data_IF_529325657520
#
_entry.id   IF_529325657520
#
_cell.length_a   1.000
_cell.length_b   1.000
_cell.length_c   1.000
_cell.angle_alpha   90.00
_cell.angle_beta   90.00
_cell.angle_gamma   90.00
#
_symmetry.space_group_name_H-M   'P 1'
#
loop_
_entity.id
_entity.type
_entity.pdbx_description
1 polymer ?
#
# COMPACT_ATOMS: atom_id res chain seq x y z
N UNK A 1 28.90 8.79 40.63
CA UNK A 1 29.27 8.67 39.83
C UNK A 1 30.24 7.54 39.43
N UNK A 2 30.36 6.57 40.18
CA UNK A 2 30.87 5.67 39.58
C UNK A 2 30.78 4.38 38.31
N UNK A 3 28.68 3.96 39.40
CA UNK A 3 27.53 3.19 38.18
C UNK A 3 27.12 3.67 37.49
N UNK A 4 27.36 4.98 36.80
CA UNK A 4 26.77 5.24 35.89
C UNK A 4 27.69 4.93 34.54
N UNK A 5 28.89 5.04 34.85
CA UNK A 5 30.31 4.96 33.80
C UNK A 5 30.24 3.15 33.17
N UNK A 6 29.96 3.01 34.55
CA UNK A 6 29.71 1.21 34.40
C UNK A 6 28.87 0.99 33.34
N UNK A 7 27.79 1.29 33.91
CA UNK A 7 26.61 1.08 32.92
C UNK A 7 26.80 1.58 31.45
N UNK A 8 27.47 2.71 31.20
CA UNK A 8 27.40 2.94 29.76
C UNK A 8 28.73 2.18 29.48
N UNK A 9 29.90 2.17 29.79
CA UNK A 9 30.82 1.26 29.12
C UNK A 9 30.22 -0.23 28.41
N UNK A 10 29.54 -1.01 29.96
CA UNK A 10 28.42 -1.93 29.48
C UNK A 10 27.60 -2.30 28.34
N UNK A 11 26.83 -0.55 28.35
CA UNK A 11 26.34 -0.71 26.91
C UNK A 11 26.85 -0.42 25.82
N UNK A 12 28.03 -0.15 25.48
CA UNK A 12 28.96 0.36 24.45
C UNK A 12 29.58 -1.06 24.07
N UNK A 13 29.93 -1.65 25.30
CA UNK A 13 30.91 -3.12 24.56
C UNK A 13 29.57 -4.23 24.19
N UNK A 14 28.49 -3.77 24.53
CA UNK A 14 27.09 -4.92 23.88
C UNK A 14 27.02 -3.99 22.24
N UNK A 15 26.56 -3.36 22.74
CA UNK A 15 26.50 -2.58 21.14
C UNK A 15 27.61 -2.78 19.93
N UNK A 16 28.73 -2.83 20.45
CA UNK A 16 29.90 -3.56 19.79
C UNK A 16 29.76 -5.05 19.72
N UNK A 17 29.73 -5.65 20.39
CA UNK A 17 29.23 -7.34 20.09
C UNK A 17 28.08 -7.27 19.02
N UNK A 18 27.19 -6.25 19.36
CA UNK A 18 25.85 -7.08 18.47
C UNK A 18 26.14 -6.46 17.16
N UNK A 19 27.41 -5.27 16.90
CA UNK A 19 27.53 -5.24 15.51
C UNK A 19 28.42 -6.10 14.83
N UNK A 20 29.25 -6.34 15.92
CA UNK A 20 29.96 -7.31 15.63
C UNK A 20 29.55 -9.15 14.89
N UNK A 21 28.28 -9.35 15.61
CA UNK A 21 27.43 -10.33 15.51
C UNK A 21 26.60 -9.71 14.19
N UNK A 22 26.26 -8.64 13.89
CA UNK A 22 25.45 -8.22 12.11
C UNK A 22 26.31 -8.47 11.04
N UNK A 23 27.43 -7.92 11.43
CA UNK A 23 29.24 -7.97 10.26
C UNK A 23 28.91 -9.84 9.82
N UNK A 24 28.79 -10.03 10.71
CA UNK A 24 29.14 -12.00 10.71
C UNK A 24 28.21 -12.60 9.88
N UNK A 25 26.56 -12.16 10.42
CA UNK A 25 25.67 -12.91 9.83
C UNK A 25 25.45 -12.22 8.03
N UNK A 26 26.16 -10.63 7.97
CA UNK A 26 26.25 -10.13 6.68
C UNK A 26 26.79 -11.09 6.14
N UNK A 27 28.36 -11.62 6.48
CA UNK A 27 29.12 -12.22 5.73
C UNK A 27 28.83 -13.72 5.70
N UNK A 28 27.80 -14.38 6.83
CA UNK A 28 26.85 -15.72 6.55
C UNK A 28 26.26 -15.51 5.19
N UNK A 29 25.35 -14.40 5.02
CA UNK A 29 24.25 -13.98 4.01
C UNK A 29 24.96 -14.01 2.58
N UNK A 30 26.48 -13.25 2.53
CA UNK A 30 26.92 -13.11 1.51
C UNK A 30 27.63 -14.45 0.55
N UNK A 31 28.45 -15.52 1.89
CA UNK A 31 28.51 -16.77 1.57
C UNK A 31 27.32 -17.78 1.03
N UNK A 32 26.33 -17.51 1.42
CA UNK A 32 24.95 -18.10 1.20
C UNK A 32 24.34 -18.16 -0.51
N UNK A 33 24.70 -16.75 -0.72
CA UNK A 33 24.18 -15.91 -2.26
C UNK A 33 25.36 -16.45 -3.15
N UNK A 34 26.74 -16.76 -2.86
CA UNK A 34 27.42 -17.36 -3.56
C UNK A 34 27.51 -18.22 -3.88
N UNK A 35 26.89 -19.03 -2.96
CA UNK A 35 26.61 -20.66 -3.25
C UNK A 35 25.63 -21.04 -3.90
N UNK A 36 24.32 -20.03 -3.75
CA UNK A 36 23.20 -20.47 -4.69
C UNK A 36 23.88 -19.61 -6.43
N UNK A 37 24.04 -18.44 -6.37
CA UNK A 37 24.56 -18.31 -7.77
C UNK A 37 25.32 -19.16 -8.41
N UNK A 38 26.72 -19.83 -7.72
CA UNK A 38 27.07 -21.25 -8.15
C UNK A 38 26.23 -22.34 -8.86
N UNK A 39 25.18 -22.28 -7.91
CA UNK A 39 24.25 -23.80 -8.01
C UNK A 39 23.34 -22.73 -9.69
N UNK A 40 22.97 -21.80 -9.19
CA UNK A 40 22.42 -21.57 -10.69
C UNK A 40 22.87 -21.69 -11.78
N UNK A 41 24.35 -21.14 -11.72
CA UNK A 41 25.42 -21.38 -12.77
C UNK A 41 25.39 -22.68 -13.55
N UNK A 42 25.95 -23.52 -12.22
CA UNK A 42 26.19 -25.31 -12.88
C UNK A 42 24.81 -25.91 -13.35
N UNK A 43 23.34 -25.38 -12.80
CA UNK A 43 22.13 -25.90 -13.35
C UNK A 43 22.15 -24.73 -14.66
N UNK A 44 22.48 -24.11 -14.55
CA UNK A 44 22.62 -23.66 -16.74
C UNK A 44 23.35 -23.92 -17.42
N UNK A 45 24.78 -24.88 -17.15
CA UNK A 45 25.34 -24.95 -17.88
C UNK A 45 25.09 -26.47 -18.39
N UNK A 46 24.00 -27.08 -17.44
CA UNK A 46 23.74 -28.46 -17.56
C UNK A 46 22.66 -28.41 -18.64
N UNK A 47 21.60 -27.36 -18.56
CA UNK A 47 20.67 -26.73 -19.50
C UNK A 47 21.12 -26.65 -20.72
N UNK A 48 21.93 -25.82 -20.94
CA UNK A 48 23.14 -25.37 -22.20
C UNK A 48 23.12 -27.02 -23.09
N UNK A 49 23.71 -27.57 -22.36
CA UNK A 49 24.49 -28.66 -22.65
C UNK A 49 22.87 -30.18 -23.20
N UNK A 50 22.03 -30.11 -22.46
CA UNK A 50 20.47 -30.97 -23.07
C UNK A 50 20.41 -30.20 -24.21
N UNK A 51 20.12 -28.74 -23.99
CA UNK A 51 19.88 -28.01 -25.34
C UNK A 51 20.84 -28.36 -26.55
N UNK A 52 21.80 -28.28 -26.45
CA UNK A 52 22.85 -28.48 -27.40
C UNK A 52 22.71 -30.26 -27.88
N UNK A 53 22.14 -31.19 -26.79
CA UNK A 53 22.72 -32.69 -27.28
C UNK A 53 20.83 -32.91 -28.16
N UNK A 54 19.97 -32.17 -27.89
CA UNK A 54 18.69 -31.80 -28.77
C UNK A 54 18.81 -31.22 -30.29
N UNK A 55 19.52 -30.31 -30.20
CA UNK A 55 19.96 -29.92 -31.35
C UNK A 55 20.61 -30.49 -32.48
N UNK A 56 21.63 -31.33 -31.94
CA UNK A 56 22.48 -31.95 -32.61
C UNK A 56 21.51 -33.41 -33.12
N UNK A 57 20.74 -34.37 -32.28
CA UNK A 57 20.29 -34.79 -32.45
C UNK A 57 18.96 -34.42 -33.55
N UNK A 58 18.22 -33.87 -33.17
CA UNK A 58 17.61 -32.74 -34.39
C UNK A 58 18.36 -32.25 -36.09
N UNK A 59 19.42 -32.51 -35.98
CA UNK A 59 20.45 -31.67 -37.21
C UNK A 59 20.81 -33.39 -37.61
N UNK A 60 20.81 -34.24 -36.99
CA UNK A 60 21.24 -35.67 -37.50
C UNK A 60 20.18 -36.59 -37.93
N UNK A 61 19.12 -35.92 -37.32
CA UNK A 61 17.79 -36.47 -37.57
C UNK A 61 17.31 -36.25 -39.44
N UNK A 62 17.87 -35.00 -39.46
CA UNK A 62 17.46 -34.41 -40.75
C UNK A 62 18.82 -34.47 -41.90
N UNK A 63 19.76 -35.22 -41.71
CA UNK A 63 20.72 -35.74 -42.02
C UNK A 63 20.85 -37.47 -42.81
N UNK A 64 20.18 -37.60 -42.23
CA UNK A 64 19.26 -39.25 -41.98
C UNK A 64 18.68 -39.68 -43.44
N UNK A 65 17.21 -39.04 -42.90
CA UNK A 65 16.44 -38.49 -43.90
C UNK A 65 16.95 -37.82 -45.24
N UNK A 66 18.04 -36.61 -45.30
CA UNK A 66 18.03 -36.74 -46.52
C UNK A 66 18.91 -37.69 -47.45
N UNK A 67 19.63 -38.63 -46.51
CA UNK A 67 20.63 -39.08 -47.23
C UNK A 67 18.98 -40.23 -47.67
N UNK A 68 18.20 -40.86 -46.68
CA UNK A 68 17.01 -42.08 -47.05
C UNK A 68 16.76 -41.37 -48.20
N UNK A 69 16.27 -39.69 -48.65
CA UNK A 69 15.75 -39.19 -49.44
C UNK A 69 16.38 -39.70 -50.95
N UNK A 70 17.88 -39.95 -50.77
CA UNK A 70 18.73 -39.94 -51.95
C UNK A 70 18.63 -41.36 -52.66
N UNK A 71 18.41 -42.07 -51.30
CA UNK A 71 18.44 -43.74 -51.51
C UNK A 71 17.36 -44.07 -52.71
N UNK A 72 15.89 -43.51 -52.43
CA UNK A 72 15.00 -43.77 -53.05
C UNK A 72 14.73 -43.44 -53.88
N UNK A 73 15.10 -42.50 -54.81
CA UNK A 73 15.42 -42.28 -56.29
C UNK A 73 15.99 -43.02 -57.14
N UNK A 74 17.46 -43.93 -56.76
CA UNK A 74 17.63 -44.93 -57.78
C UNK A 74 16.95 -46.30 -57.99
N UNK A 75 15.78 -46.82 -57.67
CA UNK A 75 14.92 -47.51 -57.96
C UNK A 75 13.63 -47.10 -58.42
N UNK A 76 12.94 -46.76 -59.41
CA UNK A 76 11.68 -47.12 -60.06
C UNK A 76 11.68 -46.47 -61.36
N UNK A 77 11.39 -47.09 -62.51
CA UNK A 77 10.96 -46.95 -63.57
C UNK A 77 9.73 -47.54 -63.96
N UNK A 78 8.41 -46.95 -64.12
CA UNK A 78 7.52 -47.34 -64.74
C UNK A 78 6.56 -46.11 -65.19
N UNK A 79 6.17 -45.76 -66.68
CA UNK A 79 5.95 -44.32 -66.59
C UNK A 79 4.41 -43.77 -66.76
N UNK A 80 3.68 -44.61 -65.62
CA UNK A 80 2.05 -45.06 -65.47
C UNK A 80 1.34 -44.15 -64.00
N UNK A 81 2.37 -44.11 -63.15
CA UNK A 81 1.51 -44.11 -61.94
C UNK A 81 2.39 -42.81 -61.60
N UNK A 82 3.49 -42.18 -62.19
CA UNK A 82 4.03 -41.23 -62.08
C UNK A 82 3.68 -39.87 -62.38
N UNK A 83 2.76 -39.40 -63.41
CA UNK A 83 1.74 -38.27 -63.55
C UNK A 83 0.81 -38.15 -62.19
N UNK A 84 0.25 -38.70 -61.93
CA UNK A 84 -0.60 -38.46 -60.81
C UNK A 84 0.00 -37.80 -59.75
N UNK A 85 0.94 -38.73 -58.78
CA UNK A 85 2.38 -38.70 -58.21
C UNK A 85 2.85 -37.35 -58.22
N UNK A 86 2.89 -36.80 -59.60
CA UNK A 86 3.87 -35.53 -59.54
C UNK A 86 2.88 -34.71 -59.43
N UNK A 87 1.81 -34.42 -59.58
CA UNK A 87 0.32 -33.62 -59.71
C UNK A 87 -0.11 -33.49 -58.11
N UNK A 88 0.31 -34.79 -57.38
CA UNK A 88 -0.48 -34.53 -55.65
C UNK A 88 0.95 -33.94 -54.90
N UNK A 89 2.24 -34.25 -55.78
CA UNK A 89 3.65 -33.68 -54.80
C UNK A 89 3.26 -32.45 -55.32
N UNK A 90 3.03 -31.49 -56.97
CA UNK A 90 2.87 -30.65 -56.75
C UNK A 90 2.18 -29.51 -55.80
N UNK A 91 0.95 -30.38 -55.78
CA UNK A 91 0.08 -29.87 -54.85
C UNK A 91 0.64 -29.33 -53.58
N UNK A 92 1.37 -30.82 -52.82
CA UNK A 92 1.57 -30.39 -51.59
C UNK A 92 2.79 -29.99 -51.61
N UNK A 93 3.67 -29.48 -52.59
CA UNK A 93 4.76 -28.33 -52.54
C UNK A 93 4.29 -27.04 -52.69
N UNK A 94 3.25 -27.00 -53.38
CA UNK A 94 2.59 -25.62 -53.20
C UNK A 94 2.11 -25.23 -51.81
N UNK A 95 1.25 -26.01 -51.16
CA UNK A 95 0.93 -26.11 -49.66
C UNK A 95 1.90 -25.73 -49.16
N UNK A 96 2.89 -26.53 -48.68
CA UNK A 96 4.02 -26.48 -48.06
C UNK A 96 4.70 -25.06 -48.02
N UNK A 97 4.71 -24.32 -49.76
CA UNK A 97 5.39 -23.01 -49.88
C UNK A 97 4.26 -22.13 -49.69
N UNK A 98 3.19 -22.35 -49.47
CA UNK A 98 1.86 -21.21 -48.56
C UNK A 98 1.97 -21.10 -46.97
N UNK A 99 2.54 -22.55 -46.50
CA UNK A 99 2.84 -22.29 -45.19
C UNK A 99 4.05 -21.85 -44.45
N UNK A 100 4.66 -21.74 -45.03
CA UNK A 100 6.16 -21.09 -45.28
C UNK A 100 5.91 -19.37 -45.33
N UNK A 101 4.96 -19.06 -46.60
CA UNK A 101 4.97 -17.83 -46.67
C UNK A 101 4.05 -17.31 -45.51
N UNK A 102 3.28 -18.02 -45.07
CA UNK A 102 2.36 -17.44 -43.81
C UNK A 102 3.33 -17.63 -42.62
N UNK A 103 4.20 -18.67 -42.42
CA UNK A 103 5.13 -18.11 -40.98
C UNK A 103 5.72 -17.53 -41.26
N UNK A 104 6.70 -16.82 -42.15
CA UNK A 104 7.20 -15.68 -42.42
C UNK A 104 6.62 -14.44 -42.52
N UNK A 105 5.47 -14.45 -42.86
CA UNK A 105 4.05 -13.20 -42.44
C UNK A 105 3.66 -12.79 -41.19
N UNK A 106 4.00 -14.31 -40.83
CA UNK A 106 3.89 -14.30 -39.05
C UNK A 106 4.85 -13.72 -38.08
N UNK A 107 5.89 -14.26 -39.02
CA UNK A 107 7.31 -13.57 -38.14
C UNK A 107 8.10 -12.34 -38.23
N UNK A 108 7.28 -11.83 -39.57
CA UNK A 108 7.64 -10.20 -39.59
C UNK A 108 6.23 -9.28 -39.29
N UNK A 109 5.55 -9.63 -39.01
CA UNK A 109 4.44 -9.12 -37.61
C UNK A 109 5.00 -9.48 -36.53
N UNK A 110 5.25 -10.34 -36.14
CA UNK A 110 5.67 -10.57 -34.66
C UNK A 110 7.07 -9.58 -34.51
N UNK A 111 8.01 -9.47 -35.19
CA UNK A 111 9.22 -8.72 -35.25
C UNK A 111 8.50 -7.14 -35.51
N UNK A 112 7.66 -7.01 -36.19
CA UNK A 112 7.15 -5.52 -36.20
C UNK A 112 7.03 -5.07 -34.88
N UNK A 113 5.54 -5.75 -34.07
CA UNK A 113 5.10 -5.49 -32.94
C UNK A 113 6.03 -5.28 -31.66
N UNK A 114 7.37 -6.35 -31.58
CA UNK A 114 8.40 -6.14 -30.93
C UNK A 114 9.19 -4.92 -31.04
N UNK A 115 9.33 -4.57 -32.35
CA UNK A 115 10.26 -3.18 -32.47
C UNK A 115 9.09 -1.94 -32.08
N UNK A 116 8.04 -2.31 -31.91
CA UNK A 116 7.08 -0.64 -31.68
C UNK A 116 7.28 -1.06 -29.84
N UNK A 117 6.83 -2.35 -29.65
CA UNK A 117 7.27 -2.30 -28.17
C UNK A 117 8.80 -1.70 -27.72
N UNK A 118 9.77 -2.07 -28.20
CA UNK A 118 11.41 -1.62 -27.48
C UNK A 118 11.23 -0.18 -27.70
N UNK A 119 10.38 0.44 -29.11
CA UNK A 119 10.23 1.70 -28.95
C UNK A 119 9.52 2.42 -28.04
N UNK A 120 8.57 1.75 -27.72
CA UNK A 120 7.42 2.18 -26.30
C UNK A 120 8.89 2.51 -25.37
N UNK A 121 9.33 1.32 -24.87
CA UNK A 121 10.16 0.66 -23.68
C UNK A 121 11.38 2.02 -23.70
N UNK A 122 11.94 2.33 -24.80
CA UNK A 122 12.76 3.15 -25.30
C UNK A 122 12.67 4.67 -25.33
N UNK A 123 11.50 4.99 -25.40
CA UNK A 123 10.93 6.55 -24.81
C UNK A 123 10.17 6.70 -23.67
N UNK A 124 10.13 5.52 -22.94
CA UNK A 124 10.14 5.33 -21.34
C UNK A 124 11.25 5.60 -20.69
N UNK A 125 12.13 4.79 -21.01
CA UNK A 125 13.36 4.79 -20.14
C UNK A 125 14.19 6.26 -20.24
N UNK A 126 14.00 7.23 -21.58
CA UNK A 126 14.55 8.38 -22.27
C UNK A 126 13.77 9.35 -20.88
N UNK A 127 12.20 9.03 -20.66
CA UNK A 127 11.68 9.91 -19.89
C UNK A 127 12.27 9.94 -18.30
N UNK A 128 11.99 8.45 -17.88
CA UNK A 128 12.35 8.06 -16.64
C UNK A 128 14.06 9.14 -16.55
N UNK A 129 15.12 8.88 -17.09
CA UNK A 129 16.40 9.26 -17.01
C UNK A 129 16.12 10.82 -17.00
N UNK A 130 15.32 11.35 -17.86
CA UNK A 130 15.00 12.97 -17.62
C UNK A 130 14.59 13.20 -16.29
N UNK A 131 13.68 12.82 -16.35
CA UNK A 131 12.80 12.75 -15.01
C UNK A 131 13.50 12.82 -13.53
N UNK A 132 14.51 11.45 -13.40
CA UNK A 132 15.38 11.23 -12.43
C UNK A 132 16.97 12.30 -12.50
N UNK A 133 17.24 12.43 -13.29
CA UNK A 133 18.11 13.95 -13.51
C UNK A 133 17.76 15.32 -13.01
N UNK A 134 16.40 15.59 -13.47
CA UNK A 134 15.37 16.94 -12.93
C UNK A 134 15.39 16.45 -11.22
N UNK A 135 15.24 15.73 -10.62
CA UNK A 135 14.77 15.20 -9.38
C UNK A 135 16.18 14.42 -9.41
N UNK A 136 17.33 14.78 -9.44
CA UNK A 136 18.74 14.31 -8.86
C UNK A 136 18.83 14.70 -7.11
N UNK A 137 18.72 15.77 -7.02
CA UNK A 137 18.42 16.35 -5.06
C UNK A 137 17.65 15.82 -4.77
N UNK A 138 16.18 15.69 -5.01
CA UNK A 138 15.61 15.23 -4.14
C UNK A 138 16.01 13.66 -3.72
N UNK A 139 15.90 12.73 -4.61
CA UNK A 139 16.43 11.43 -5.23
C UNK A 139 17.89 11.14 -4.12
N UNK A 140 18.56 12.13 -4.18
CA UNK A 140 19.67 11.93 -2.80
C UNK A 140 19.41 12.26 -1.80
N UNK A 141 18.56 13.17 -1.25
CA UNK A 141 17.92 13.36 -0.09
C UNK A 141 16.76 12.59 0.47
N UNK A 142 16.02 11.74 -0.80
CA UNK A 142 15.70 10.15 -0.07
C UNK A 142 16.67 9.26 0.67
N UNK A 143 17.71 9.03 -0.60
CA UNK A 143 18.08 7.97 -0.26
C UNK A 143 19.26 8.33 1.33
N UNK A 144 19.62 9.82 1.37
CA UNK A 144 20.42 10.07 2.85
C UNK A 144 19.12 9.80 3.66
N UNK A 145 18.30 10.22 3.56
CA UNK A 145 16.72 10.09 4.93
C UNK A 145 17.08 8.36 5.16
N UNK A 146 16.96 7.47 3.77
CA UNK A 146 16.42 6.35 4.43
C UNK A 146 17.89 5.37 5.39
N UNK A 147 19.06 6.03 4.57
CA UNK A 147 20.65 5.70 5.13
C UNK A 147 20.20 5.47 6.59
N UNK A 148 19.82 7.00 7.04
CA UNK A 148 19.77 7.39 8.46
C UNK A 148 18.96 6.84 9.37
N UNK A 149 17.68 6.92 8.33
CA UNK A 149 16.64 5.63 8.63
C UNK A 149 16.88 4.29 9.00
N UNK A 150 17.82 3.52 8.17
CA UNK A 150 18.59 2.39 8.56
C UNK A 150 19.71 2.56 9.44
N UNK A 151 20.27 3.46 10.20
CA UNK A 151 21.19 3.69 10.94
C UNK A 151 20.36 3.81 12.65
N UNK A 152 19.30 4.40 12.77
CA UNK A 152 18.95 5.03 13.90
C UNK A 152 18.44 3.83 14.67
N UNK A 153 18.48 4.13 15.71
CA UNK A 153 17.67 2.75 17.05
C UNK A 153 16.12 2.96 16.99
N UNK A 154 15.73 2.11 17.47
CA UNK A 154 14.00 2.15 17.62
C UNK A 154 13.41 2.84 17.90
N UNK A 155 13.95 3.78 19.30
CA UNK A 155 13.26 4.87 19.79
C UNK A 155 13.55 6.29 19.29
N UNK A 156 14.64 6.79 18.46
CA UNK A 156 14.60 7.73 17.93
C UNK A 156 14.02 7.31 16.34
N UNK A 157 14.11 6.36 15.51
CA UNK A 157 12.87 6.42 14.68
C UNK A 157 11.21 6.36 14.89
N UNK A 158 10.94 5.81 16.02
CA UNK A 158 9.16 6.30 16.48
C UNK A 158 9.44 8.01 16.70
N UNK A 159 10.10 8.56 17.17
CA UNK A 159 10.30 10.39 17.09
C UNK A 159 10.24 10.81 16.04
N UNK A 160 11.60 10.37 15.19
CA UNK A 160 11.16 10.58 13.22
C UNK A 160 9.95 10.52 13.03
N UNK A 161 9.31 9.28 12.70
CA UNK A 161 7.75 8.95 12.32
C UNK A 161 7.32 9.99 13.49
N UNK A 162 6.70 10.25 14.53
CA UNK A 162 5.81 11.55 14.75
C UNK A 162 6.13 12.84 14.10
N UNK A 163 7.35 13.22 14.24
CA UNK A 163 7.60 14.43 13.47
C UNK A 163 7.36 14.31 11.71
N UNK A 164 7.79 13.45 10.97
CA UNK A 164 7.36 13.35 9.72
C UNK A 164 5.89 13.31 9.89
N UNK A 165 4.88 12.50 10.67
CA UNK A 165 3.42 12.62 10.56
C UNK A 165 2.94 14.26 10.66
N UNK A 166 3.65 15.12 11.61
CA UNK A 166 3.37 16.16 11.74
C UNK A 166 3.21 17.18 10.98
N UNK A 167 4.56 17.30 9.73
CA UNK A 167 4.67 17.79 8.70
C UNK A 167 3.88 17.89 7.53
N UNK A 168 3.47 16.94 7.41
CA UNK A 168 2.28 16.01 6.47
C UNK A 168 0.77 16.80 6.93
N UNK A 169 0.47 16.83 7.79
CA UNK A 169 -0.42 17.57 8.52
C UNK A 169 -0.21 19.24 8.05
N UNK A 170 0.43 19.51 8.26
CA UNK A 170 1.25 20.48 8.18
C UNK A 170 0.72 21.39 6.55
N UNK A 171 1.44 20.27 5.79
CA UNK A 171 1.57 20.60 4.33
C UNK A 171 -0.11 20.30 3.67
N UNK A 172 -0.79 19.60 4.22
CA UNK A 172 -2.40 19.66 3.58
C UNK A 172 -2.95 20.46 4.23
N UNK A 173 -2.99 22.01 4.96
CA UNK A 173 -3.58 22.63 4.45
C UNK A 173 -3.80 23.68 3.23
N UNK A 174 -4.65 23.80 2.55
CA UNK A 174 -4.71 24.34 1.68
C UNK A 174 -4.26 25.90 1.22
N UNK A 175 -3.47 25.82 0.53
CA UNK A 175 -2.67 27.22 0.10
C UNK A 175 -3.83 28.05 -0.60
N UNK A 176 -4.20 28.79 -0.73
CA UNK A 176 -4.86 29.86 -1.28
C UNK A 176 -4.00 30.94 -1.65
N UNK A 177 -3.98 31.29 -2.89
CA UNK A 177 -2.94 32.40 -3.11
C UNK A 177 -3.20 33.84 -3.05
N UNK A 178 -3.06 34.72 -1.74
CA UNK A 178 -3.52 35.48 -2.29
C UNK A 178 -2.33 36.56 -1.50
N UNK A 179 -1.64 37.29 -2.86
CA UNK A 179 -0.30 38.57 -2.56
C UNK A 179 -1.05 39.58 -1.23
N UNK A 180 -0.51 39.49 0.01
CA UNK A 180 -0.44 41.07 0.51
C UNK A 180 0.22 40.59 1.85
N UNK A 181 1.71 41.46 1.83
CA UNK A 181 2.06 41.84 3.08
C UNK A 181 1.35 42.00 4.29
N UNK A 182 0.79 41.30 5.45
CA UNK A 182 0.83 42.20 6.55
C UNK A 182 0.74 40.98 7.55
N UNK A 183 1.90 41.43 8.34
CA UNK A 183 2.25 40.73 9.77
C UNK A 183 1.21 40.38 10.87
N UNK A 184 0.53 39.56 11.00
CA UNK A 184 -0.55 39.20 11.73
C UNK A 184 0.39 38.63 12.98
N UNK A 185 0.70 39.39 13.69
CA UNK A 185 1.23 38.65 15.20
C UNK A 185 0.05 37.49 16.17
N UNK A 186 0.31 37.05 16.87
CA UNK A 186 -0.20 36.54 17.34
C UNK A 186 -1.58 37.22 18.42
N UNK A 187 -2.68 36.58 17.71
CA UNK A 187 -3.94 37.05 18.17
C UNK A 187 -4.32 36.62 19.56
N UNK A 188 -4.09 37.87 20.28
CA UNK A 188 -4.43 37.76 21.56
C UNK A 188 -5.84 37.80 22.15
N UNK A 189 -5.98 36.76 22.83
CA UNK A 189 -7.49 36.15 23.31
C UNK A 189 -6.82 35.91 24.67
N UNK A 190 -7.39 37.28 25.10
CA UNK A 190 -7.57 37.69 26.92
C UNK A 190 -8.60 36.80 27.56
N UNK A 191 -9.09 36.00 26.68
CA UNK A 191 -9.99 35.15 27.54
C UNK A 191 -10.08 33.73 27.30
N UNK A 192 -9.03 33.36 26.76
CA UNK A 192 -9.18 31.66 26.57
C UNK A 192 -9.98 31.01 25.95
N UNK A 193 -11.19 31.64 25.08
CA UNK A 193 -12.53 31.10 24.80
C UNK A 193 -11.54 30.14 23.76
N UNK A 194 -12.41 28.86 23.43
CA UNK A 194 -12.12 27.39 22.20
C UNK A 194 -12.34 28.34 21.42
N UNK A 195 -11.30 28.03 20.40
CA UNK A 195 -11.35 28.89 18.93
C UNK A 195 -12.29 27.83 18.00
N UNK A 196 -12.84 28.83 17.85
CA UNK A 196 -13.92 28.29 16.16
C UNK A 196 -13.27 27.75 15.18
N UNK A 197 -14.59 26.61 14.68
CA UNK A 197 -13.72 25.96 13.31
C UNK A 197 -13.25 26.68 12.31
N UNK A 198 -13.04 28.34 12.15
CA UNK A 198 -12.52 29.50 11.66
C UNK A 198 -10.91 30.09 11.78
N UNK A 199 -10.88 29.26 13.14
CA UNK A 199 -9.44 30.37 13.86
C UNK A 199 -9.83 31.57 14.68
N UNK A 200 -11.10 32.10 14.13
CA UNK A 200 -11.29 33.58 14.56
C UNK A 200 -12.04 33.10 15.74
N UNK A 201 -11.78 33.89 16.90
CA UNK A 201 -12.32 33.78 18.31
C UNK A 201 -13.87 33.81 18.46
N UNK A 202 -14.65 33.01 18.91
CA UNK A 202 -16.02 32.76 18.74
C UNK A 202 -16.41 33.80 19.39
N UNK A 203 -17.37 34.86 19.13
CA UNK A 203 -17.77 35.59 20.36
C UNK A 203 -18.88 35.48 21.14
N UNK A 204 -18.49 36.05 22.64
CA UNK A 204 -19.23 35.70 23.65
C UNK A 204 -20.48 35.08 23.71
N UNK A 205 -21.57 35.74 23.29
CA UNK A 205 -22.83 35.07 23.17
C UNK A 205 -23.04 33.93 22.51
N UNK A 206 -22.55 33.74 20.94
CA UNK A 206 -22.11 32.35 20.97
C UNK A 206 -22.21 31.35 21.75
N UNK A 207 -20.85 31.60 22.37
CA UNK A 207 -20.39 30.38 23.04
C UNK A 207 -21.42 30.42 24.24
N UNK A 208 -22.16 31.00 24.56
CA UNK A 208 -22.98 30.64 26.20
C UNK A 208 -24.50 30.68 25.41
N UNK A 209 -24.80 30.60 23.94
CA UNK A 209 -25.74 29.86 23.12
C UNK A 209 -26.10 28.84 22.91
N UNK A 210 -24.39 28.18 22.07
CA UNK A 210 -24.11 26.90 21.79
C UNK A 210 -23.71 26.18 22.57
N UNK A 211 -24.02 26.73 24.21
CA UNK A 211 -23.16 25.69 25.08
C UNK A 211 -21.92 25.29 24.73
N UNK A 212 -20.90 25.94 24.32
CA UNK A 212 -19.50 25.28 24.04
C UNK A 212 -19.06 25.60 25.79
N UNK A 213 -19.25 25.69 26.82
CA UNK A 213 -19.01 26.03 28.03
C UNK A 213 -19.41 25.06 28.99
N UNK A 214 -19.77 24.36 28.69
CA UNK A 214 -20.16 22.80 29.46
C UNK A 214 -18.83 21.98 29.37
N UNK A 215 -18.41 21.68 30.42
CA UNK A 215 -17.70 20.35 29.75
C UNK A 215 -18.16 19.23 30.28
N UNK A 216 -18.18 18.14 29.42
CA UNK A 216 -18.88 16.76 29.45
C UNK A 216 -17.70 15.63 29.31
N UNK A 217 -17.48 15.10 30.16
CA UNK A 217 -16.52 13.92 30.38
C UNK A 217 -17.21 12.67 30.13
N UNK A 218 -16.09 11.71 28.97
CA UNK A 218 -17.14 10.54 28.55
C UNK A 218 -16.29 9.92 29.51
N UNK A 219 -16.72 8.40 30.54
CA UNK A 219 -15.97 7.77 31.09
C UNK A 219 -15.46 6.49 30.21
N UNK A 220 -16.12 6.01 29.11
CA UNK A 220 -15.74 4.92 28.13
C UNK A 220 -14.67 5.32 27.26
N UNK A 221 -14.59 6.42 27.28
CA UNK A 221 -13.41 7.07 25.90
C UNK A 221 -12.20 7.24 27.16
N UNK A 222 -11.84 6.98 28.48
CA UNK A 222 -10.82 7.32 29.51
C UNK A 222 -10.86 9.02 29.73
N UNK A 223 -12.00 9.44 30.01
CA UNK A 223 -12.24 10.82 30.75
C UNK A 223 -12.12 12.00 29.72
N UNK A 224 -12.26 11.57 28.30
CA UNK A 224 -11.99 12.54 27.65
C UNK A 224 -12.91 13.85 27.67
N UNK A 225 -12.61 14.58 27.48
CA UNK A 225 -13.58 15.76 27.90
C UNK A 225 -13.89 16.77 27.03
N UNK A 226 -15.11 17.02 26.46
CA UNK A 226 -15.99 17.35 25.61
C UNK A 226 -16.34 19.02 25.79
N UNK A 227 -15.91 19.72 24.90
CA UNK A 227 -16.39 20.87 25.29
C UNK A 227 -18.35 21.45 24.34
N UNK A 228 -18.66 21.44 24.58
CA UNK A 228 -20.18 21.11 24.62
C UNK A 228 -20.99 19.97 24.22
N UNK A 229 -22.28 20.19 24.48
CA UNK A 229 -23.56 19.12 24.12
C UNK A 229 -23.77 18.49 23.18
N UNK A 230 -22.92 19.06 21.97
CA UNK A 230 -23.47 18.63 20.60
C UNK A 230 -22.15 17.92 20.07
N UNK A 231 -20.91 18.24 20.63
CA UNK A 231 -19.95 17.56 20.97
C UNK A 231 -19.92 16.56 20.97
N UNK A 232 -20.09 16.35 22.87
CA UNK A 232 -20.66 15.18 23.21
C UNK A 232 -21.27 14.18 22.48
N UNK A 233 -22.17 14.51 21.87
CA UNK A 233 -23.14 14.00 21.14
C UNK A 233 -23.18 12.97 19.71
N UNK A 234 -22.14 13.67 19.18
CA UNK A 234 -21.46 13.24 18.12
C UNK A 234 -20.43 12.47 18.57
N UNK A 235 -19.56 12.36 19.66
CA UNK A 235 -18.89 11.47 19.83
C UNK A 235 -18.87 10.27 20.05
N UNK A 236 -20.37 10.06 20.05
CA UNK A 236 -20.41 8.52 19.94
C UNK A 236 -20.76 7.61 19.04
N UNK A 237 -20.65 8.17 17.63
CA UNK A 237 -20.28 7.61 16.44
C UNK A 237 -18.53 7.62 16.30
N UNK A 238 -18.35 8.55 16.97
CA UNK A 238 -16.68 8.36 16.96
C UNK A 238 -15.81 6.89 16.83
N UNK A 239 -14.79 6.33 16.55
CA UNK A 239 -14.08 5.08 16.54
C UNK A 239 -13.72 5.30 18.08
N UNK A 240 -13.08 6.52 18.75
CA UNK A 240 -12.57 5.96 20.05
C UNK A 240 -13.97 5.49 21.02
N UNK A 241 -14.68 6.15 20.78
CA UNK A 241 -16.28 5.58 21.53
C UNK A 241 -16.31 4.35 21.11
N UNK A 242 -16.56 3.80 20.41
CA UNK A 242 -16.85 2.71 19.62
C UNK A 242 -15.66 1.43 19.63
N UNK A 243 -14.41 1.52 19.83
CA UNK A 243 -13.75 0.90 19.95
C UNK A 243 -13.87 0.99 21.76
N UNK A 244 -14.03 1.75 22.65
CA UNK A 244 -13.86 1.57 24.22
C UNK A 244 -15.31 1.01 24.24
N UNK A 245 -16.49 1.10 23.45
CA UNK A 245 -17.38 0.01 23.66
C UNK A 245 -16.88 -1.54 23.79
N UNK A 246 -16.59 -1.77 22.24
CA UNK A 246 -15.89 -2.90 21.93
C UNK A 246 -15.06 -3.79 22.80
N UNK A 247 -13.95 -2.83 23.89
CA UNK A 247 -13.57 -3.28 24.48
C UNK A 247 -13.85 -3.95 25.89
N UNK A 248 -15.24 -3.34 26.26
CA UNK A 248 -16.28 -3.63 27.01
C UNK A 248 -17.11 -4.84 26.66
N UNK A 249 -17.02 -5.45 25.79
CA UNK A 249 -18.06 -6.42 24.89
C UNK A 249 -19.60 -5.84 24.86
N UNK A 250 -19.68 -4.52 24.98
CA UNK A 250 -20.91 -4.31 24.24
C UNK A 250 -21.27 -3.73 23.05
N UNK A 251 -22.00 -4.20 22.25
CA UNK A 251 -22.44 -3.69 20.71
C UNK A 251 -22.87 -2.02 21.13
N UNK A 252 -22.10 -1.16 19.97
CA UNK A 252 -22.31 0.12 19.84
C UNK A 252 -23.69 -0.03 18.99
N UNK A 253 -24.73 0.01 19.85
CA UNK A 253 -26.24 0.14 19.01
C UNK A 253 -26.87 1.44 19.70
N UNK A 254 -27.71 1.73 18.47
CA UNK A 254 -28.31 3.50 18.81
C UNK A 254 -29.08 3.21 20.36
N UNK A 255 -29.02 2.26 21.02
CA UNK A 255 -30.13 2.33 22.23
C UNK A 255 -28.64 2.90 23.47
N UNK A 256 -27.74 2.66 23.13
CA UNK A 256 -26.44 2.91 24.04
C UNK A 256 -25.84 4.18 23.93
N UNK A 257 -26.68 5.22 23.24
CA UNK A 257 -26.19 6.62 22.76
C UNK A 257 -26.28 7.68 23.58
N UNK A 258 -27.51 7.34 24.10
CA UNK A 258 -27.77 8.01 25.36
C UNK A 258 -28.89 7.81 26.30
N UNK A 259 -28.78 7.23 27.89
CA UNK A 259 -29.31 7.01 29.00
C UNK A 259 -30.42 8.71 28.96
N UNK A 260 -31.47 8.69 28.04
CA UNK A 260 -32.88 9.75 28.19
C UNK A 260 -33.17 8.83 29.98
N UNK A 261 -33.11 9.88 30.55
CA UNK A 261 -33.58 9.74 32.07
C UNK A 261 -35.01 9.71 31.65
N UNK A 262 -35.73 10.85 30.79
CA UNK A 262 -37.26 10.76 30.51
C UNK A 262 -37.84 10.01 29.97
N UNK A 263 -37.18 9.02 29.22
CA UNK A 263 -37.83 7.46 28.95
C UNK A 263 -37.56 6.65 29.35
N UNK A 264 -36.87 6.23 30.59
CA UNK A 264 -36.97 5.50 31.08
C UNK A 264 -37.07 5.64 32.53
N UNK A 265 -37.29 6.80 33.40
CA UNK A 265 -38.02 6.51 34.89
C UNK A 265 -39.51 6.48 34.74
N UNK A 266 -39.96 5.42 35.57
CA UNK A 266 -41.02 5.20 35.38
C UNK A 266 -41.93 5.74 37.05
N UNK A 267 -42.71 6.06 36.75
CA UNK A 267 -43.60 6.81 37.63
C UNK A 267 -44.98 6.47 38.06
N UNK A 268 -45.09 6.27 38.96
CA UNK A 268 -46.91 5.32 39.17
C UNK A 268 -47.65 6.44 39.63
N UNK A 269 -49.04 6.08 38.61
CA UNK A 269 -49.91 7.27 39.08
C UNK A 269 -51.06 6.65 40.31
N UNK A 270 -51.57 7.12 40.56
CA UNK A 270 -52.62 7.20 42.08
C UNK A 270 -53.24 5.77 41.93
N UNK A 271 -53.55 5.27 41.26
CA UNK A 271 -53.90 3.80 40.96
C UNK A 271 -52.60 2.29 40.80
N UNK A 272 -51.45 3.15 40.98
CA UNK A 272 -50.45 2.21 41.18
C UNK A 272 -50.09 1.72 39.55
N UNK A 273 -50.52 2.54 38.27
CA UNK A 273 -49.97 1.75 36.98
C UNK A 273 -48.68 2.33 36.71
N UNK A 274 -47.93 1.96 36.27
CA UNK A 274 -46.57 2.03 35.59
C UNK A 274 -46.65 2.67 34.46
N UNK A 275 -45.60 4.13 34.21
CA UNK A 275 -45.68 4.72 32.91
C UNK A 275 -44.62 5.58 33.19
N UNK A 276 -43.76 5.82 31.62
CA UNK A 276 -42.77 6.49 31.53
C UNK A 276 -43.30 8.24 31.99
N UNK A 277 -41.87 8.65 32.35
CA UNK A 277 -42.35 9.90 32.69
C UNK A 277 -42.73 10.91 31.46
N UNK A 278 -42.38 10.48 30.40
CA UNK A 278 -42.72 11.29 29.29
C UNK A 278 -44.56 11.13 29.07
N UNK A 279 -45.02 10.21 29.15
CA UNK A 279 -46.62 10.10 29.09
C UNK A 279 -47.03 10.06 29.98
N UNK A 280 -46.94 10.14 31.44
CA UNK A 280 -47.47 10.93 33.11
C UNK A 280 -47.63 12.12 32.80
N UNK A 281 -46.60 13.14 32.28
CA UNK A 281 -46.28 14.76 31.70
C UNK A 281 -47.26 14.94 31.02
N UNK A 282 -47.70 13.78 29.68
CA UNK A 282 -48.48 14.02 28.81
C UNK A 282 -49.87 13.91 29.08
N UNK A 283 -50.24 12.76 29.90
CA UNK A 283 -51.49 12.59 30.29
C UNK A 283 -51.98 13.37 31.32
N UNK A 284 -51.29 14.01 32.01
CA UNK A 284 -51.35 14.98 33.11
C UNK A 284 -51.60 16.59 32.77
N UNK A 285 -50.76 17.05 31.60
CA UNK A 285 -51.05 18.30 30.26
C UNK A 285 -52.52 17.77 29.70
N UNK A 286 -52.77 16.99 29.76
CA UNK A 286 -54.39 16.26 29.05
C UNK A 286 -55.48 15.99 30.15
N UNK A 287 -55.19 16.32 31.44
CA UNK A 287 -56.21 16.72 32.24
C UNK A 287 -56.83 14.85 32.73
N UNK A 288 -55.68 14.44 32.19
CA UNK A 288 -56.57 12.79 32.55
C UNK A 288 -55.67 11.73 33.48
N UNK A 289 -54.84 12.42 34.18
CA UNK A 289 -54.17 12.19 35.76
C UNK A 289 -54.76 13.14 36.62
#
# INVERSE_FOLDING_TARGET
GSGYKKKLLQAAERSAAAAEAAAKASEEEDRQIAFLEFRIKTLADMLREQINQTIAYHQKKQSTNAEEALEEDEQDSSDGASQLFLETLTRYKKKLLQAAERSAAAAEAAAKASEEEDRQIAFLEFRIKTLADMLREQINQTIAYHQKKQSTNAEEALEEDEQDSSDEEEAAAPEEESEAEEEEGPVYNPLNLPLGFDGRPIPYWLYKLHGLGQEFKCEICGNFSYWGRRAFERHFAEWRHSFGMRCLKIPNTTHFKAFKQDQELECEDADGNVMSLRAFEDLRRQGLL
#
